data_IF_543280845340
#
_entry.id   IF_543280845340
#
_cell.length_a   1.000
_cell.length_b   1.000
_cell.length_c   1.000
_cell.angle_alpha   90.00
_cell.angle_beta   90.00
_cell.angle_gamma   90.00
#
_symmetry.space_group_name_H-M   'P 1'
#
loop_
_entity.id
_entity.type
_entity.pdbx_description
1 polymer ?
#
# COMPACT_ATOMS: atom_id res chain seq x y z
N UNK A 1 -10.94 12.34 -8.35
CA UNK A 1 -10.42 13.45 -7.49
C UNK A 1 -8.79 12.49 -6.86
N UNK A 2 -7.93 12.92 -7.05
CA UNK A 2 -7.28 12.47 -5.94
C UNK A 2 -7.29 13.12 -4.43
N UNK A 3 -6.90 12.29 -3.29
CA UNK A 3 -6.95 12.99 -2.19
C UNK A 3 -6.01 11.94 -1.17
N UNK A 4 -5.48 12.72 -0.33
CA UNK A 4 -4.41 12.53 0.39
C UNK A 4 -5.73 11.47 1.97
N UNK A 5 -4.52 10.81 2.27
CA UNK A 5 -5.25 9.55 2.83
C UNK A 5 -3.66 9.55 4.02
N UNK A 6 -3.71 9.46 5.14
CA UNK A 6 -3.35 9.02 6.52
C UNK A 6 -3.70 7.57 7.11
N UNK A 7 -2.73 7.22 6.99
CA UNK A 7 -2.93 5.36 7.16
C UNK A 7 -1.44 4.78 8.56
N UNK A 8 -1.95 3.78 9.24
CA UNK A 8 -1.04 3.57 10.38
C UNK A 8 -0.45 2.13 9.67
N UNK A 9 0.76 2.28 9.54
CA UNK A 9 1.27 1.20 9.28
C UNK A 9 1.82 0.05 10.79
N UNK A 10 1.16 -1.14 10.74
CA UNK A 10 2.25 -1.95 11.75
C UNK A 10 2.82 -3.23 11.21
N UNK A 11 3.71 -3.04 11.89
CA UNK A 11 5.07 -4.31 11.43
C UNK A 11 5.99 -4.88 12.50
N UNK A 12 5.60 -5.99 13.22
CA UNK A 12 6.59 -6.69 14.50
C UNK A 12 5.65 -5.86 15.88
N UNK A 13 4.74 -5.85 15.50
CA UNK A 13 3.99 -4.71 16.72
C UNK A 13 4.46 -3.47 16.74
N UNK A 14 5.31 -3.03 15.92
CA UNK A 14 5.50 -1.59 16.30
C UNK A 14 4.64 -0.94 15.14
N UNK A 15 4.34 0.55 15.48
CA UNK A 15 3.25 1.17 14.53
C UNK A 15 4.18 2.84 14.26
N UNK A 16 3.87 3.11 12.51
CA UNK A 16 4.06 4.13 12.08
C UNK A 16 2.94 5.26 11.54
N UNK A 17 2.44 6.50 11.53
CA UNK A 17 1.98 6.86 10.68
C UNK A 17 2.42 7.58 9.58
N UNK A 18 1.62 7.38 8.67
CA UNK A 18 2.22 7.57 6.82
C UNK A 18 0.90 8.00 6.61
N UNK A 19 1.18 8.98 5.29
CA UNK A 19 0.58 9.44 4.02
C UNK A 19 0.84 8.83 2.78
N UNK A 20 -0.51 8.51 1.87
CA UNK A 20 -0.69 8.58 0.73
C UNK A 20 -1.41 9.35 -0.03
N UNK A 21 -0.83 9.35 -1.61
CA UNK A 21 -1.58 9.94 -2.52
C UNK A 21 -2.59 8.91 -2.60
N UNK A 22 -4.05 8.76 -2.62
CA UNK A 22 -4.83 7.67 -3.46
C UNK A 22 -5.37 7.97 -4.55
N UNK A 23 -5.33 7.23 -5.79
CA UNK A 23 -5.97 8.06 -6.86
C UNK A 23 -7.09 6.26 -7.64
N UNK A 24 -7.96 7.35 -7.80
CA UNK A 24 -9.11 6.43 -8.58
C UNK A 24 -8.91 5.68 -9.45
N UNK A 25 -9.10 5.05 -9.96
CA UNK A 25 -9.43 4.07 -11.73
C UNK A 25 -9.21 5.43 -12.38
N UNK A 26 -8.73 5.73 -13.72
CA UNK A 26 -9.28 5.99 -14.79
C UNK A 26 -8.11 8.13 -14.38
N UNK A 27 -7.77 8.28 -12.86
CA UNK A 27 -7.41 9.15 -12.92
C UNK A 27 -5.67 8.88 -13.03
N UNK A 28 -5.54 9.86 -14.40
CA UNK A 28 -3.82 9.99 -15.10
C UNK A 28 -3.86 8.27 -16.10
N UNK A 29 -5.08 7.82 -16.19
CA UNK A 29 -5.14 6.71 -16.76
C UNK A 29 -4.78 5.44 -15.76
N UNK A 30 -5.02 5.07 -14.75
CA UNK A 30 -4.06 4.79 -13.90
C UNK A 30 -6.02 3.45 -14.04
N UNK A 31 -5.20 2.12 -14.51
CA UNK A 31 -6.07 0.89 -15.08
C UNK A 31 -6.49 0.36 -13.22
N UNK A 32 -6.53 0.69 -12.24
CA UNK A 32 -7.11 0.30 -11.26
C UNK A 32 -6.81 1.82 -10.00
N UNK A 33 -7.64 1.72 -9.06
CA UNK A 33 -7.46 2.40 -7.94
C UNK A 33 -6.01 2.08 -7.27
N UNK A 34 -5.54 3.21 -6.00
CA UNK A 34 -4.41 2.71 -5.84
C UNK A 34 -3.96 3.60 -4.55
N UNK A 35 -2.97 3.28 -4.10
CA UNK A 35 -2.32 4.62 -2.92
C UNK A 35 -0.45 4.39 -3.87
N UNK A 36 -0.50 5.83 -3.94
CA UNK A 36 1.31 5.95 -4.18
C UNK A 36 1.49 6.46 -2.82
N UNK A 37 2.30 5.88 -2.09
CA UNK A 37 2.99 6.36 -0.61
C UNK A 37 4.67 6.64 -1.33
N UNK A 38 5.02 7.43 -0.59
CA UNK A 38 6.20 8.33 -0.54
C UNK A 38 7.00 7.87 0.27
N UNK A 39 8.49 7.64 -0.29
CA UNK A 39 9.40 7.04 0.52
C UNK A 39 9.91 7.51 1.79
N UNK A 40 9.31 8.77 2.21
CA UNK A 40 9.59 9.18 3.52
C UNK A 40 8.56 8.23 4.55
N UNK A 41 7.68 7.27 4.35
CA UNK A 41 7.04 6.65 5.23
C UNK A 41 8.48 4.95 5.14
N UNK A 42 9.24 5.44 6.21
CA UNK A 42 10.75 4.91 6.17
C UNK A 42 10.44 3.45 6.52
N UNK A 43 9.23 3.01 7.23
CA UNK A 43 8.88 1.65 8.14
C UNK A 43 8.50 0.76 6.95
N UNK A 44 7.96 1.05 5.63
CA UNK A 44 7.64 0.43 4.50
C UNK A 44 9.29 -0.10 3.77
N UNK A 45 9.88 0.70 4.44
CA UNK A 45 11.51 1.29 3.36
C UNK A 45 11.73 -0.88 2.60
N UNK A 46 11.47 -1.79 3.30
CA UNK A 46 11.22 -3.24 2.58
C UNK A 46 10.84 -3.38 1.62
N UNK A 47 9.45 -3.32 1.08
CA UNK A 47 8.84 -3.11 0.53
C UNK A 47 9.26 -2.12 -0.96
N UNK A 48 9.72 -1.26 -0.70
CA UNK A 48 10.47 -0.16 -1.51
C UNK A 48 11.46 -0.94 -1.95
N UNK A 49 12.16 -1.09 -1.81
CA UNK A 49 13.51 -2.20 -2.07
C UNK A 49 13.22 -3.39 -2.59
N UNK A 50 12.08 -3.91 -2.30
CA UNK A 50 11.30 -5.32 -3.30
C UNK A 50 10.66 -4.55 -4.79
N UNK A 51 10.01 -3.51 -4.57
CA UNK A 51 9.17 -3.04 -5.67
C UNK A 51 10.46 -2.21 -6.89
N UNK A 52 11.16 -1.98 -5.92
CA UNK A 52 12.44 -1.17 -7.01
C UNK A 52 13.11 -2.50 -8.04
N UNK A 53 14.00 -3.45 -7.08
CA UNK A 53 14.83 -4.33 -7.43
C UNK A 53 14.23 -4.98 -8.64
N UNK A 54 12.58 -5.85 -8.56
CA UNK A 54 12.49 -6.77 -9.02
C UNK A 54 10.93 -6.06 -10.35
N UNK A 55 10.18 -5.27 -9.05
CA UNK A 55 8.21 -5.35 -9.16
C UNK A 55 8.18 -6.71 -8.81
N UNK A 56 7.41 -6.69 -7.64
CA UNK A 56 6.85 -7.94 -7.02
C UNK A 56 5.44 -8.32 -6.49
N UNK A 57 5.14 -9.57 -6.95
CA UNK A 57 3.74 -9.89 -6.83
C UNK A 57 3.55 -10.66 -5.47
N UNK A 58 2.71 -9.42 -4.48
CA UNK A 58 3.08 -10.24 -3.09
C UNK A 58 1.64 -10.52 -2.82
N UNK A 59 1.56 -11.63 -1.73
CA UNK A 59 0.13 -11.68 -0.93
C UNK A 59 -0.68 -11.04 -0.55
N UNK A 60 -1.90 -10.30 -0.50
CA UNK A 60 -2.71 -9.51 -0.04
C UNK A 60 -3.61 -9.62 0.63
N UNK A 61 -4.16 -9.93 1.94
CA UNK A 61 -4.85 -9.86 2.69
C UNK A 61 -6.12 -8.95 3.35
N UNK A 62 -7.17 -8.96 2.75
CA UNK A 62 -8.75 -8.05 3.41
C UNK A 62 -8.07 -8.53 5.13
N UNK A 63 -8.37 -7.20 6.03
CA UNK A 63 -8.14 -7.57 7.44
C UNK A 63 -8.47 -6.32 8.74
N UNK A 64 -10.21 -6.72 8.37
CA UNK A 64 -10.75 -5.72 9.37
C UNK A 64 -10.72 -4.04 9.28
N UNK A 65 -10.26 -3.70 7.85
CA UNK A 65 -10.10 -1.92 7.86
C UNK A 65 -8.73 -2.11 7.38
N UNK A 66 -7.93 -3.15 7.53
CA UNK A 66 -6.50 -2.80 7.06
C UNK A 66 -6.25 -3.58 6.03
N UNK A 67 -4.64 -3.78 5.27
CA UNK A 67 -4.38 -5.04 4.28
C UNK A 67 -3.49 -5.12 5.43
N UNK A 68 -3.38 -6.68 4.57
CA UNK A 68 -1.87 -7.23 5.06
C UNK A 68 -0.85 -7.32 3.85
N UNK A 69 0.33 -7.21 3.97
CA UNK A 69 0.76 -7.21 2.64
C UNK A 69 1.95 -8.15 2.93
N UNK A 70 2.52 -9.17 2.42
CA UNK A 70 3.08 -10.51 3.78
C UNK A 70 4.15 -10.79 2.08
N UNK A 71 5.21 -11.18 2.90
CA UNK A 71 6.30 -11.32 2.21
C UNK A 71 7.39 -12.52 2.86
N UNK A 72 6.82 -13.88 2.23
CA UNK A 72 6.84 -15.27 3.11
C UNK A 72 7.94 -15.00 2.86
N UNK A 73 9.15 -14.74 2.26
CA UNK A 73 10.44 -15.14 1.64
C UNK A 73 11.47 -14.64 2.89
N UNK A 74 10.81 -13.15 3.40
CA UNK A 74 11.70 -13.29 4.44
C UNK A 74 10.97 -12.42 5.92
N UNK A 75 10.25 -13.62 5.77
CA UNK A 75 8.85 -13.56 7.42
C UNK A 75 8.77 -12.16 7.43
N UNK A 76 8.11 -11.73 6.37
CA UNK A 76 7.71 -10.01 6.46
C UNK A 76 6.10 -9.93 6.36
N UNK A 77 5.77 -9.32 7.17
CA UNK A 77 4.15 -8.28 7.04
C UNK A 77 3.67 -7.75 7.12
N UNK A 78 4.01 -6.37 6.91
CA UNK A 78 2.92 -5.20 6.84
C UNK A 78 1.18 -4.95 7.00
N UNK A 79 0.84 -4.40 7.67
CA UNK A 79 -0.53 -4.65 8.19
C UNK A 79 -0.42 -2.76 7.62
N UNK A 80 -1.16 -2.34 6.73
CA UNK A 80 -1.70 -1.02 6.40
C UNK A 80 -3.23 -0.54 6.74
N UNK A 81 -3.30 0.28 8.15
CA UNK A 81 -4.42 0.41 8.24
C UNK A 81 -5.33 2.15 7.88
N UNK A 82 -6.35 2.00 7.54
CA UNK A 82 -7.01 3.37 6.92
C UNK A 82 -7.97 3.68 7.61
N UNK A 83 -7.86 4.88 7.91
CA UNK A 83 -8.96 5.13 9.07
C UNK A 83 -10.07 5.70 8.21
N UNK A 84 -11.28 6.01 8.59
CA UNK A 84 -12.59 6.12 7.61
C UNK A 84 -12.66 5.28 6.61
N UNK A 85 -12.01 4.34 6.13
CA UNK A 85 -12.25 3.72 5.15
C UNK A 85 -12.02 2.20 5.44
N UNK A 86 -13.11 1.12 4.64
CA UNK A 86 -12.96 0.06 4.17
C UNK A 86 -12.15 0.20 3.41
N UNK A 87 -10.88 -0.56 3.47
CA UNK A 87 -9.73 -1.18 2.40
C UNK A 87 -9.76 -2.50 2.00
N UNK A 88 -9.80 -2.46 0.69
CA UNK A 88 -9.93 -4.08 0.09
C UNK A 88 -8.66 -3.85 -0.87
N UNK A 89 -7.99 -5.19 -1.23
CA UNK A 89 -6.93 -5.46 -1.71
C UNK A 89 -7.39 -7.33 -2.98
N UNK A 90 -7.01 -7.36 -3.91
CA UNK A 90 -6.63 -8.94 -4.46
C UNK A 90 -6.11 -9.41 -3.82
N UNK A 91 -5.89 -10.72 -3.69
CA UNK A 91 -5.47 -11.60 -2.92
C UNK A 91 -3.63 -11.61 -3.72
N UNK A 92 -3.70 -11.32 -4.75
CA UNK A 92 -2.07 -10.79 -4.70
C UNK A 92 -2.17 -9.81 -5.28
N UNK A 93 -1.33 -8.51 -5.03
CA UNK A 93 -0.90 -7.07 -5.71
C UNK A 93 0.21 -7.50 -6.08
N UNK A 94 0.43 -6.47 -7.22
CA UNK A 94 1.85 -6.08 -7.52
C UNK A 94 2.37 -5.16 -7.07
N UNK A 95 3.40 -4.96 -6.22
CA UNK A 95 4.11 -3.61 -5.75
C UNK A 95 5.10 -3.11 -6.90
N UNK A 96 5.25 -1.74 -7.39
CA UNK A 96 5.83 -1.22 -7.89
C UNK A 96 6.63 0.33 -7.79
N UNK A 97 7.58 0.70 -8.22
CA UNK A 97 8.27 2.35 -8.15
C UNK A 97 7.58 3.03 -9.15
N UNK A 98 6.43 3.91 -8.77
CA UNK A 98 6.62 4.85 -9.80
C UNK A 98 7.52 5.83 -10.25
N UNK A 99 7.50 6.97 -11.41
CA UNK A 99 8.43 7.50 -11.86
C UNK A 99 8.68 8.55 -10.72
N UNK A 100 7.94 8.93 -9.84
CA UNK A 100 8.25 10.27 -8.84
C UNK A 100 8.80 9.05 -7.56
N UNK A 101 9.56 8.10 -7.88
CA UNK A 101 9.75 7.21 -6.14
C UNK A 101 8.57 6.62 -5.67
N UNK A 102 7.42 6.64 -5.54
CA UNK A 102 6.48 6.25 -4.77
C UNK A 102 5.85 4.93 -5.26
N UNK A 103 5.81 4.26 -3.94
CA UNK A 103 5.33 2.83 -3.98
C UNK A 103 3.73 2.60 -4.08
N UNK A 104 3.69 1.93 -5.26
CA UNK A 104 2.50 1.69 -6.08
C UNK A 104 1.97 0.52 -5.33
N UNK A 105 0.35 0.57 -4.38
CA UNK A 105 -0.30 -0.18 -4.41
C UNK A 105 -1.40 -0.08 -4.37
N UNK A 106 -1.89 -1.42 -5.11
CA UNK A 106 -3.56 -1.33 -5.96
C UNK A 106 -4.09 -1.85 -4.97
N UNK A 107 -5.47 -0.64 -4.71
CA UNK A 107 -6.36 -0.86 -3.04
C UNK A 107 -7.71 -0.34 -3.91
N UNK A 108 -8.69 -0.77 -3.25
CA UNK A 108 -9.86 -0.62 -3.21
C UNK A 108 -10.28 0.43 -2.48
N UNK A 109 -10.83 1.64 -2.09
CA UNK A 109 -11.31 2.23 -0.32
C UNK A 109 -12.69 2.52 -0.89
N UNK A 110 -13.40 1.74 0.49
CA UNK A 110 -14.78 2.19 0.59
C UNK A 110 -15.02 2.85 1.34
N UNK A 111 -15.57 3.95 1.77
CA UNK A 111 -16.36 4.80 2.82
C UNK A 111 -16.75 4.12 3.81
N UNK A 112 -15.89 4.37 5.03
CA UNK A 112 -16.69 3.66 5.99
C UNK A 112 -18.43 3.85 6.65
#
# INVERSE_FOLDING_TARGET
MKRKIVFEVIIDNDSAKCMAEYHPRGYMRAKHDHLDIGPECKVLNTLFVLAKNRGVSLKCLNRNGCLSIIVPEINYEALICIQNYRVKCRNRIYLMITRRGNLYIPVTLIKA
#
